data_IF_352159843030
#
_entry.id   IF_352159843030
#
_cell.length_a   1.000
_cell.length_b   1.000
_cell.length_c   1.000
_cell.angle_alpha   90.00
_cell.angle_beta   90.00
_cell.angle_gamma   90.00
#
_symmetry.space_group_name_H-M   'P 1'
#
loop_
_entity.id
_entity.type
_entity.pdbx_description
1 polymer ?
#
# COMPACT_ATOMS: atom_id res chain seq x y z
N UNK A 1 1.19 -7.91 -15.46
CA UNK A 1 1.04 -7.79 -14.02
C UNK A 1 -0.04 -6.53 -13.38
N UNK A 2 1.41 -5.48 -13.28
CA UNK A 2 1.11 -3.91 -13.20
C UNK A 2 0.54 -3.56 -14.48
N UNK A 3 0.06 -3.50 -15.63
CA UNK A 3 -0.96 -2.63 -16.29
C UNK A 3 -2.13 -2.25 -15.90
N UNK A 4 -3.11 -3.02 -15.14
CA UNK A 4 -4.43 -2.22 -14.62
C UNK A 4 -4.46 -1.38 -13.54
N UNK A 5 -3.14 -1.84 -13.02
CA UNK A 5 -2.72 -0.60 -11.86
C UNK A 5 -2.34 0.66 -12.30
N UNK A 6 -1.63 0.74 -13.81
CA UNK A 6 -1.17 1.62 -14.21
C UNK A 6 -1.89 2.39 -15.15
N UNK A 7 -3.17 1.89 -15.41
CA UNK A 7 -4.48 2.18 -16.09
C UNK A 7 -5.33 3.07 -14.96
N UNK A 8 -5.52 2.84 -14.14
CA UNK A 8 -5.84 2.77 -12.91
C UNK A 8 -5.64 4.63 -12.10
N UNK A 9 -3.88 4.47 -12.18
CA UNK A 9 -3.68 5.18 -11.70
C UNK A 9 -3.26 6.92 -12.84
N UNK A 10 -3.78 6.71 -14.24
CA UNK A 10 -3.94 7.44 -15.43
C UNK A 10 -5.26 8.37 -14.87
N UNK A 11 -6.45 7.25 -14.60
CA UNK A 11 -7.61 7.76 -14.10
C UNK A 11 -7.57 8.03 -13.11
N UNK A 12 -7.13 8.30 -11.79
CA UNK A 12 -7.06 8.64 -10.69
C UNK A 12 -6.50 10.33 -10.74
N UNK A 13 -5.59 10.01 -11.43
CA UNK A 13 -4.85 11.36 -11.59
C UNK A 13 -5.93 12.75 -12.24
N UNK A 14 -6.38 12.13 -13.45
CA UNK A 14 -7.26 12.98 -14.28
C UNK A 14 -8.61 13.60 -13.16
N UNK A 15 -8.76 12.39 -12.26
CA UNK A 15 -10.14 12.46 -11.12
C UNK A 15 -9.57 13.56 -10.23
N UNK A 16 -8.36 13.53 -9.42
CA UNK A 16 -8.00 14.05 -8.48
C UNK A 16 -7.10 15.31 -8.48
N UNK A 17 -6.65 15.95 -10.11
CA UNK A 17 -6.27 16.82 -10.44
C UNK A 17 -6.38 18.39 -9.50
N UNK A 18 -5.52 18.85 -9.51
CA UNK A 18 -5.33 19.82 -8.67
C UNK A 18 -5.62 19.65 -6.73
N UNK A 19 -4.92 18.41 -6.42
CA UNK A 19 -5.27 18.13 -5.04
C UNK A 19 -3.77 17.66 -4.77
N UNK A 20 -3.63 17.48 -3.60
CA UNK A 20 -2.37 16.92 -2.66
C UNK A 20 -2.05 15.47 -3.56
N UNK A 21 -3.12 15.15 -3.80
CA UNK A 21 -3.05 13.38 -4.29
C UNK A 21 -2.47 13.29 -5.38
N UNK A 22 -1.72 14.21 -6.67
CA UNK A 22 -1.00 13.83 -7.62
C UNK A 22 -0.10 13.83 -7.76
N UNK A 23 0.64 14.39 -6.80
CA UNK A 23 2.43 13.84 -6.79
C UNK A 23 2.72 12.74 -5.97
N UNK A 24 1.37 12.02 -5.28
CA UNK A 24 1.38 10.53 -4.71
C UNK A 24 0.96 9.37 -5.73
N UNK A 25 0.44 9.58 -6.51
CA UNK A 25 0.27 9.59 -7.62
C UNK A 25 1.13 9.15 -8.76
N UNK A 26 1.54 10.28 -8.69
CA UNK A 26 2.86 10.19 -9.73
C UNK A 26 3.45 9.57 -9.54
N UNK A 27 4.81 9.50 -8.19
CA UNK A 27 5.17 8.94 -7.56
C UNK A 27 5.08 7.27 -7.17
N UNK A 28 3.49 6.82 -7.03
CA UNK A 28 3.22 5.45 -6.92
C UNK A 28 3.26 4.94 -9.06
N UNK A 29 3.00 6.15 -9.87
CA UNK A 29 2.44 5.07 -11.10
C UNK A 29 3.97 4.63 -11.80
N UNK A 30 5.23 5.74 -11.17
CA UNK A 30 6.42 5.68 -11.40
C UNK A 30 7.22 3.87 -10.93
N UNK A 31 6.84 4.49 -9.39
CA UNK A 31 7.43 2.78 -9.15
C UNK A 31 6.55 1.42 -9.46
N UNK A 32 5.23 1.63 -10.02
CA UNK A 32 4.71 0.63 -10.79
C UNK A 32 5.71 0.60 -12.13
N UNK A 33 5.93 1.76 -12.89
CA UNK A 33 6.41 1.68 -14.15
C UNK A 33 7.69 1.26 -14.08
N UNK A 34 8.51 1.58 -13.45
CA UNK A 34 9.83 1.02 -12.92
C UNK A 34 9.87 -0.81 -12.14
N UNK A 35 9.21 -1.50 -11.59
CA UNK A 35 8.43 -2.34 -11.07
C UNK A 35 8.20 -3.52 -12.18
N UNK A 36 7.80 -2.56 -13.44
CA UNK A 36 7.36 -3.23 -14.95
C UNK A 36 8.60 -3.72 -15.72
N UNK A 37 9.36 -3.09 -15.57
CA UNK A 37 10.79 -2.81 -16.03
C UNK A 37 11.90 -3.41 -15.28
N UNK A 38 12.12 -3.80 -13.85
CA UNK A 38 12.80 -4.29 -13.42
C UNK A 38 12.83 -6.08 -13.70
N UNK A 39 14.18 -6.64 -13.94
CA UNK A 39 14.78 -7.78 -13.96
C UNK A 39 14.22 -8.15 -12.75
N UNK A 40 13.54 -9.47 -12.62
CA UNK A 40 13.21 -10.26 -10.87
C UNK A 40 14.35 -9.91 -10.17
N UNK A 41 13.82 -9.79 -8.89
CA UNK A 41 14.60 -9.90 -7.24
C UNK A 41 14.76 -8.22 -6.72
N UNK A 42 15.86 -8.01 -6.23
CA UNK A 42 16.10 -6.64 -5.18
C UNK A 42 15.83 -5.22 -5.79
N UNK A 43 15.93 -5.47 -6.82
CA UNK A 43 15.52 -3.98 -7.26
C UNK A 43 14.04 -3.42 -7.44
N UNK A 44 13.05 -4.63 -7.89
CA UNK A 44 11.73 -4.68 -7.68
C UNK A 44 11.23 -4.99 -6.24
N UNK A 45 11.58 -5.41 -5.16
CA UNK A 45 11.86 -5.28 -3.78
C UNK A 45 11.89 -3.81 -3.82
N UNK A 46 12.53 -3.29 -4.40
CA UNK A 46 12.93 -1.78 -3.81
C UNK A 46 11.95 -0.81 -3.97
N UNK A 47 11.16 -0.60 -5.07
CA UNK A 47 10.69 -0.33 -5.94
C UNK A 47 9.34 -0.32 -5.31
N UNK A 48 9.02 -1.08 -4.64
CA UNK A 48 7.56 -1.76 -4.39
C UNK A 48 7.99 -0.91 -2.54
N UNK A 49 9.06 -0.94 -2.22
CA UNK A 49 8.98 -0.75 -0.92
C UNK A 49 8.78 0.98 -0.86
N UNK A 50 9.52 1.69 -1.95
CA UNK A 50 9.31 2.78 -1.74
C UNK A 50 8.13 2.95 -2.61
N UNK A 51 6.81 1.98 -3.36
CA UNK A 51 5.60 2.43 -3.05
C UNK A 51 4.65 2.53 -2.16
N UNK A 52 5.26 1.85 -1.28
CA UNK A 52 4.62 1.17 -0.05
C UNK A 52 4.77 2.37 0.92
N UNK A 53 5.95 2.90 1.32
CA UNK A 53 6.27 4.41 1.95
C UNK A 53 5.87 5.88 1.44
N UNK A 54 5.18 5.66 0.54
CA UNK A 54 4.62 7.00 -0.48
C UNK A 54 2.96 6.43 0.36
N UNK A 55 2.50 5.60 0.45
CA UNK A 55 1.38 5.32 0.21
C UNK A 55 0.93 5.01 2.51
N UNK A 56 1.91 4.66 2.94
CA UNK A 56 1.80 4.11 4.34
C UNK A 56 0.93 5.30 5.35
N UNK A 57 1.25 6.41 5.24
CA UNK A 57 1.01 7.73 5.74
C UNK A 57 -1.05 7.42 5.57
N UNK A 58 -1.01 7.06 4.48
CA UNK A 58 -3.07 7.39 3.92
C UNK A 58 -3.51 5.93 4.68
N UNK A 59 -2.69 4.96 4.56
CA UNK A 59 -3.30 3.73 4.53
C UNK A 59 -2.93 3.46 6.61
N UNK A 60 -2.49 4.45 6.94
CA UNK A 60 -2.67 4.39 8.56
C UNK A 60 -3.25 5.36 9.03
N UNK A 61 -3.27 6.90 8.59
CA UNK A 61 -3.54 7.67 9.09
C UNK A 61 -4.90 8.49 8.58
N UNK A 62 -5.32 7.78 7.25
CA UNK A 62 -6.11 8.50 6.48
C UNK A 62 -7.60 7.60 6.87
N UNK A 63 -8.12 6.58 5.78
CA UNK A 63 -9.46 5.39 6.47
C UNK A 63 -8.84 4.34 6.65
N UNK A 64 -7.87 3.80 7.57
CA UNK A 64 -7.82 2.30 7.88
C UNK A 64 -8.96 1.38 7.39
N UNK A 65 -10.13 1.59 8.26
CA UNK A 65 -11.17 0.99 8.18
C UNK A 65 -11.85 0.59 7.13
N UNK A 66 -11.34 1.42 5.89
CA UNK A 66 -12.23 1.57 4.87
C UNK A 66 -11.39 0.08 3.89
N UNK A 67 -9.85 -0.05 4.33
CA UNK A 67 -9.08 -0.90 3.79
C UNK A 67 -9.49 -2.78 4.30
N UNK A 68 -9.99 -2.39 5.47
CA UNK A 68 -9.88 -3.40 6.15
C UNK A 68 -11.54 -4.38 5.80
N UNK A 69 -12.38 -3.44 5.70
CA UNK A 69 -13.78 -3.56 5.10
C UNK A 69 -14.16 -4.15 3.69
N UNK A 70 -12.76 -3.56 2.76
CA UNK A 70 -12.76 -3.86 1.66
C UNK A 70 -12.11 -5.20 1.53
N UNK A 71 -11.27 -6.23 2.96
CA UNK A 71 -11.03 -8.04 2.79
C UNK A 71 -8.95 -7.27 2.50
N UNK A 72 -8.92 -5.93 2.10
CA UNK A 72 -7.33 -5.75 2.39
C UNK A 72 -6.29 -5.88 3.68
N UNK A 73 -5.62 -6.77 3.30
CA UNK A 73 -4.64 -7.55 4.37
C UNK A 73 -3.25 -6.46 4.70
N UNK A 74 -2.91 -5.35 5.56
CA UNK A 74 -1.73 -5.25 5.62
C UNK A 74 -0.37 -6.25 6.02
N UNK A 75 0.66 -6.19 5.41
CA UNK A 75 2.00 -7.29 5.74
C UNK A 75 3.01 -6.45 5.74
N UNK A 76 3.97 -7.23 7.23
CA UNK A 76 5.11 -6.80 7.38
C UNK A 76 6.21 -8.28 6.84
N UNK A 77 7.29 -7.89 6.17
CA UNK A 77 8.10 -8.99 6.01
C UNK A 77 9.25 -8.49 7.03
N UNK A 78 8.92 -9.70 7.79
CA UNK A 78 10.19 -9.68 9.08
C UNK A 78 11.51 -9.19 9.31
N UNK A 79 12.03 -10.01 7.98
CA UNK A 79 13.15 -9.97 7.85
C UNK A 79 14.14 -8.37 7.29
N UNK A 80 13.06 -7.90 6.49
CA UNK A 80 13.56 -6.62 5.74
C UNK A 80 12.69 -5.03 6.64
N UNK A 81 11.57 -5.58 6.98
CA UNK A 81 10.75 -4.43 7.63
C UNK A 81 9.41 -3.90 6.48
N UNK A 82 10.18 -4.91 5.20
CA UNK A 82 9.46 -3.84 3.93
C UNK A 82 7.70 -4.52 4.25
N UNK A 83 6.76 -3.14 4.36
CA UNK A 83 5.52 -3.40 4.21
C UNK A 83 4.71 -3.96 2.81
N UNK A 84 4.04 -4.82 2.78
CA UNK A 84 3.10 -4.94 1.11
C UNK A 84 1.33 -4.72 1.52
N UNK A 85 0.68 -5.03 0.88
CA UNK A 85 -1.17 -4.80 0.39
C UNK A 85 -1.23 -6.05 -0.11
N UNK A 86 -1.99 -6.73 0.42
CA UNK A 86 -2.61 -7.96 -0.33
C UNK A 86 -4.19 -8.14 -0.19
N UNK A 87 -5.18 -8.76 -1.08
CA UNK A 87 -6.30 -9.13 -0.86
C UNK A 87 -6.17 -10.58 0.05
N UNK A 88 -6.81 -11.01 0.98
CA UNK A 88 -6.80 -11.64 1.53
C UNK A 88 -6.02 -11.88 3.05
N UNK A 89 -6.24 -12.91 3.28
CA UNK A 89 -5.63 -12.96 5.02
C UNK A 89 -4.01 -14.14 4.57
N UNK A 90 -3.95 -14.90 3.30
CA UNK A 90 -2.53 -15.62 3.62
C UNK A 90 -1.85 -14.70 3.08
N UNK A 91 -0.88 -14.55 3.81
CA UNK A 91 0.26 -13.68 3.16
C UNK A 91 1.12 -14.17 1.81
N UNK A 92 1.47 -13.90 0.88
CA UNK A 92 2.26 -13.79 -0.13
C UNK A 92 3.36 -12.60 -0.51
N UNK A 93 4.20 -13.20 0.32
CA UNK A 93 5.60 -11.85 0.45
C UNK A 93 5.87 -11.75 -1.02
N UNK A 94 5.89 -9.93 -1.24
CA UNK A 94 6.44 -9.94 -2.86
C UNK A 94 8.25 -10.02 -2.81
N UNK A 95 8.39 -9.67 -1.45
CA UNK A 95 10.20 -9.68 -1.46
C UNK A 95 10.75 -10.91 -1.28
N UNK A 96 10.14 -12.22 -1.31
CA UNK A 96 10.58 -13.57 -0.49
C UNK A 96 9.84 -14.77 -0.03
N UNK A 97 10.82 -16.01 0.07
CA UNK A 97 9.93 -16.29 0.54
C UNK A 97 10.36 -16.73 2.30
N UNK A 98 10.18 -15.30 2.60
CA UNK A 98 10.62 -15.08 4.20
C UNK A 98 9.58 -15.09 4.75
N UNK A 99 8.72 -15.08 5.77
CA UNK A 99 7.83 -15.19 7.02
C UNK A 99 7.50 -13.79 7.34
N UNK A 100 5.90 -13.63 7.26
CA UNK A 100 5.62 -12.58 6.85
C UNK A 100 4.40 -12.22 8.04
N UNK A 101 3.82 -11.33 8.64
CA UNK A 101 3.61 -10.74 10.18
C UNK A 101 2.32 -9.81 9.41
N UNK A 102 1.14 -9.94 9.72
CA UNK A 102 -0.18 -9.20 9.47
C UNK A 102 -0.21 -7.80 10.62
N UNK A 103 -0.06 -6.60 10.19
CA UNK A 103 0.09 -5.61 10.78
C UNK A 103 -1.59 -5.06 10.55
N UNK A 104 -2.09 -5.17 11.62
CA UNK A 104 -3.10 -4.54 12.16
C UNK A 104 -3.85 -3.48 11.83
N UNK A 105 -4.81 -3.43 11.14
CA UNK A 105 -5.02 -1.44 10.51
C UNK A 105 -5.28 -0.71 11.91
N UNK A 106 -5.11 0.49 12.02
CA UNK A 106 -5.09 1.37 13.24
C UNK A 106 -6.60 1.54 13.31
N UNK A 107 -7.25 1.59 14.33
CA UNK A 107 -8.41 1.80 14.79
C UNK A 107 -8.83 2.92 15.11
N UNK A 108 -9.12 4.17 14.10
CA UNK A 108 -9.35 5.61 15.09
C UNK A 108 -10.73 5.77 15.57
N UNK A 109 -11.63 4.41 15.31
CA UNK A 109 -12.62 4.85 16.46
C UNK A 109 -12.49 3.94 17.60
N UNK A 110 -11.30 3.60 18.07
CA UNK A 110 -10.80 2.44 19.34
C UNK A 110 -9.98 3.81 20.14
N UNK A 111 -9.68 4.87 20.07
CA UNK A 111 -9.32 5.75 20.55
C UNK A 111 -9.80 7.14 20.84
N UNK A 112 -11.48 6.58 20.51
CA UNK A 112 -12.40 7.61 20.60
C UNK A 112 -12.92 7.06 22.48
N UNK A 113 -12.55 8.15 23.18
CA UNK A 113 -13.22 8.15 24.87
C UNK A 113 -14.49 7.88 24.19
N UNK A 114 -15.57 7.30 25.28
CA UNK A 114 -16.91 7.09 24.96
C UNK A 114 -17.03 8.31 25.87
N UNK A 115 -17.84 9.67 24.84
CA UNK A 115 -18.36 10.40 25.78
C UNK A 115 -19.78 10.11 26.41
N UNK A 116 -19.66 9.76 27.53
CA UNK A 116 -21.18 9.48 28.26
C UNK A 116 -21.22 10.44 27.94
N UNK A 117 -22.97 10.49 27.48
CA UNK A 117 -23.92 11.18 27.51
C UNK A 117 -24.78 10.97 28.94
#
# INVERSE_FOLDING_TARGET
FVDPALALGESLRRRFADTKLVPIIDEAEAALRTAKIAREGEELAGELARLMGALEPWLLNGAPVHYRDAGLFLFRDTATGRLWLQEGDSPRNPYGGMEAEPVDWPDPMAEMPEMQQ
#
